data_IF_089961846134
#
_entry.id   IF_089961846134
#
_cell.length_a   1.000
_cell.length_b   1.000
_cell.length_c   1.000
_cell.angle_alpha   90.00
_cell.angle_beta   90.00
_cell.angle_gamma   90.00
#
_symmetry.space_group_name_H-M   'P 1'
#
loop_
_entity.id
_entity.type
_entity.pdbx_description
1 polymer ?
#
# COMPACT_ATOMS: atom_id res chain seq x y z
N UNK A 1 4.68 11.55 -20.20
CA UNK A 1 4.78 10.02 -19.72
C UNK A 1 2.83 10.11 -19.70
N UNK A 2 2.59 9.61 -21.25
CA UNK A 2 1.35 9.51 -21.01
C UNK A 2 0.24 8.68 -20.64
N UNK A 3 -0.88 8.80 -19.44
CA UNK A 3 -1.63 7.83 -19.26
C UNK A 3 -2.72 7.13 -20.83
N UNK A 4 -2.19 5.48 -20.65
CA UNK A 4 -2.61 4.46 -21.77
C UNK A 4 -3.86 4.24 -21.52
N UNK A 5 -4.54 4.91 -20.44
CA UNK A 5 -5.61 4.63 -20.16
C UNK A 5 -6.99 6.06 -19.47
N UNK A 6 -6.35 6.88 -19.68
CA UNK A 6 -7.57 8.52 -19.57
C UNK A 6 -7.88 8.63 -18.77
N UNK A 7 -7.56 8.60 -17.38
CA UNK A 7 -8.70 8.92 -16.35
C UNK A 7 -6.82 9.66 -15.70
N UNK A 8 -7.64 11.19 -16.05
CA UNK A 8 -7.22 12.57 -15.57
C UNK A 8 -7.07 11.90 -13.76
N UNK A 9 -5.67 11.92 -13.59
CA UNK A 9 -5.34 11.40 -12.00
C UNK A 9 -6.09 10.26 -11.63
N UNK A 10 -4.84 9.46 -10.76
CA UNK A 10 -5.84 8.59 -9.81
C UNK A 10 -5.74 8.81 -8.98
N UNK A 11 -7.27 8.81 -8.51
CA UNK A 11 -7.92 8.70 -7.04
C UNK A 11 -7.11 8.26 -5.68
N UNK A 12 -6.60 7.23 -5.97
CA UNK A 12 -5.83 6.53 -4.70
C UNK A 12 -3.86 7.74 -4.79
N UNK A 13 -3.74 8.48 -5.84
CA UNK A 13 -2.55 9.23 -5.54
C UNK A 13 -2.50 10.51 -5.24
N UNK A 14 -1.74 11.44 -4.50
CA UNK A 14 -1.62 12.49 -4.09
C UNK A 14 -1.69 12.87 -5.67
N UNK A 15 -2.22 14.39 -5.63
CA UNK A 15 -2.01 14.82 -7.06
C UNK A 15 -0.62 15.67 -7.43
N UNK A 16 -0.77 14.93 -9.01
CA UNK A 16 0.66 15.15 -9.42
C UNK A 16 1.70 13.78 -8.94
N UNK A 17 1.03 13.27 -8.10
CA UNK A 17 2.15 12.31 -7.73
C UNK A 17 1.80 10.63 -8.18
N UNK A 18 2.74 9.78 -8.15
CA UNK A 18 2.73 8.39 -8.21
C UNK A 18 2.28 7.61 -6.84
N UNK A 19 2.78 8.56 -5.65
CA UNK A 19 2.50 7.98 -4.15
C UNK A 19 1.26 7.67 -4.04
N UNK A 20 1.13 6.49 -3.15
CA UNK A 20 -0.50 6.61 -2.82
C UNK A 20 -0.72 7.45 -1.78
N UNK A 21 -2.39 7.80 -1.49
CA UNK A 21 -2.34 8.44 0.23
C UNK A 21 -2.49 7.27 0.90
N UNK A 22 -2.08 7.73 2.14
CA UNK A 22 -1.39 7.10 3.37
C UNK A 22 -2.12 7.61 4.66
N UNK A 23 -2.16 6.77 5.26
CA UNK A 23 -2.28 7.47 6.70
C UNK A 23 -0.99 7.68 7.78
N UNK A 24 -0.09 7.23 6.65
CA UNK A 24 1.56 7.71 7.66
C UNK A 24 1.59 9.48 7.00
N UNK A 25 1.28 9.90 6.29
CA UNK A 25 1.32 10.96 5.04
C UNK A 25 2.62 11.08 4.57
N UNK A 26 3.04 9.59 4.16
CA UNK A 26 4.15 10.15 3.39
C UNK A 26 4.27 10.16 1.80
N UNK A 27 5.59 11.11 1.83
CA UNK A 27 4.69 11.34 -0.23
C UNK A 27 5.97 11.21 -0.84
N UNK A 28 7.15 10.12 -0.05
CA UNK A 28 7.77 9.75 -0.83
C UNK A 28 7.90 8.09 -1.54
N UNK A 29 7.73 7.69 -2.24
CA UNK A 29 6.81 6.45 -2.56
C UNK A 29 8.44 5.39 -2.21
N UNK A 30 9.58 5.62 -2.21
CA UNK A 30 10.59 4.17 -1.39
C UNK A 30 10.38 4.66 0.56
N UNK A 31 10.09 5.56 0.96
CA UNK A 31 10.06 5.40 2.39
C UNK A 31 8.44 4.66 2.60
N UNK A 32 7.08 5.02 1.56
CA UNK A 32 6.16 4.11 2.18
C UNK A 32 6.21 2.75 1.11
N UNK A 33 7.21 2.38 0.12
CA UNK A 33 6.96 0.87 0.21
C UNK A 33 8.05 0.35 1.54
N UNK A 34 8.76 0.96 2.29
CA UNK A 34 9.36 -0.25 3.08
C UNK A 34 8.24 0.23 4.40
N UNK A 35 7.71 1.43 4.79
CA UNK A 35 6.74 1.76 5.69
C UNK A 35 5.67 0.36 5.25
N UNK A 36 5.47 -0.22 4.22
CA UNK A 36 4.26 -0.57 4.26
C UNK A 36 4.55 -2.64 3.97
N UNK A 37 5.78 -2.63 3.54
CA UNK A 37 6.58 -4.14 3.96
C UNK A 37 6.63 -4.17 5.72
N UNK A 38 7.22 -3.09 6.30
CA UNK A 38 7.16 -3.72 7.25
C UNK A 38 5.82 -3.95 8.27
N UNK A 39 5.00 -2.91 7.94
CA UNK A 39 3.67 -2.72 8.92
C UNK A 39 3.33 -4.42 8.60
N UNK A 40 2.63 -4.65 6.93
CA UNK A 40 2.49 -5.77 6.50
C UNK A 40 2.69 -6.82 7.38
N UNK A 41 4.24 -6.71 7.34
CA UNK A 41 5.09 -8.06 8.37
C UNK A 41 5.00 -8.52 9.48
N UNK A 42 4.80 -7.52 9.80
CA UNK A 42 4.07 -7.26 11.69
C UNK A 42 3.27 -7.75 11.66
N UNK A 43 2.10 -7.05 10.68
CA UNK A 43 0.37 -7.60 11.15
C UNK A 43 0.58 -8.56 11.15
N UNK A 44 0.98 -9.39 9.96
CA UNK A 44 1.43 -11.13 9.49
C UNK A 44 1.78 -11.85 10.96
N UNK A 45 2.33 -11.58 11.13
CA UNK A 45 3.12 -12.14 12.37
C UNK A 45 1.67 -12.41 13.55
N UNK A 46 1.27 -10.89 13.57
CA UNK A 46 -0.24 -11.28 14.66
C UNK A 46 -1.56 -11.60 14.38
N UNK A 47 -1.59 -11.93 12.98
CA UNK A 47 -2.46 -12.58 12.39
C UNK A 47 -2.74 -14.09 12.56
N UNK A 48 -3.33 -14.48 13.95
CA UNK A 48 -3.67 -15.97 14.47
C UNK A 48 -4.73 -16.56 13.20
N UNK A 49 -4.25 -18.05 12.19
CA UNK A 49 -4.77 -17.94 11.89
C UNK A 49 -5.87 -19.18 11.97
N UNK A 50 -6.97 -19.56 12.15
CA UNK A 50 -7.35 -20.03 12.52
C UNK A 50 -7.48 -21.56 11.29
N UNK A 51 -6.57 -22.05 12.46
CA UNK A 51 -6.65 -23.66 11.30
C UNK A 51 -7.73 -24.77 11.41
N UNK A 52 -8.94 -24.21 10.31
CA UNK A 52 -9.80 -25.08 9.71
C UNK A 52 -9.02 -26.35 9.28
N UNK A 53 -9.85 -27.05 10.23
CA UNK A 53 -9.19 -28.62 10.10
C UNK A 53 -8.01 -28.92 10.10
N UNK A 54 -7.91 -29.74 11.41
CA UNK A 54 -6.96 -30.85 11.99
C UNK A 54 -7.94 -32.60 11.69
N UNK A 55 -7.30 -33.51 11.66
CA UNK A 55 -7.82 -34.92 11.49
C UNK A 55 -7.69 -35.39 12.65
#
# INVERSE_FOLDING_TARGET
MADKYGTTQDPYTYENSTVLVNKLNINNEAVLEAAERDLTTLAAMYIEFLKIGQP
#
